data_IF_074130476142
#
_entry.id   IF_074130476142
#
_cell.length_a   1.000
_cell.length_b   1.000
_cell.length_c   1.000
_cell.angle_alpha   90.00
_cell.angle_beta   90.00
_cell.angle_gamma   90.00
#
_symmetry.space_group_name_H-M   'P 1'
#
loop_
_entity.id
_entity.type
_entity.pdbx_description
1 polymer ?
#
# COMPACT_ATOMS: atom_id res chain seq x y z
N UNK A 1 -7.11 27.50 11.02
CA UNK A 1 -7.01 26.76 9.31
C UNK A 1 -7.58 25.26 9.81
N UNK A 2 -8.52 25.27 8.79
CA UNK A 2 -9.29 24.47 8.41
C UNK A 2 -8.74 23.06 7.73
N UNK A 3 -8.43 21.97 8.59
CA UNK A 3 -8.03 20.80 8.21
C UNK A 3 -8.82 20.63 7.21
N UNK A 4 -7.30 19.96 5.62
CA UNK A 4 -8.57 19.66 4.41
C UNK A 4 -7.91 17.72 4.75
N UNK A 5 -8.77 16.64 3.76
CA UNK A 5 -8.48 15.69 3.74
C UNK A 5 -8.34 15.08 2.34
N UNK A 6 -7.62 14.44 1.65
CA UNK A 6 -7.64 13.50 0.96
C UNK A 6 -7.48 11.90 1.04
N UNK A 7 -8.62 11.65 0.09
CA UNK A 7 -8.70 10.03 0.33
C UNK A 7 -8.14 9.36 -0.94
N UNK A 8 -7.16 8.10 -0.91
CA UNK A 8 -6.62 7.70 -2.30
C UNK A 8 -7.42 6.45 -2.10
N UNK A 9 -8.04 5.74 -3.27
CA UNK A 9 -8.34 4.27 -3.31
C UNK A 9 -7.78 3.99 -4.31
N UNK A 10 -7.03 2.96 -4.08
CA UNK A 10 -6.11 2.91 -4.84
C UNK A 10 -7.10 1.14 -5.46
N UNK A 11 -7.68 1.57 -6.65
CA UNK A 11 -8.63 0.44 -7.33
C UNK A 11 -8.14 -0.63 -7.43
N UNK A 12 -8.87 -1.92 -6.81
CA UNK A 12 -7.88 -3.32 -7.47
C UNK A 12 -6.67 -3.73 -6.81
N UNK A 13 -6.02 -2.89 -5.95
CA UNK A 13 -4.80 -3.19 -4.74
C UNK A 13 -4.55 -4.05 -4.01
N UNK A 14 -5.26 -4.76 -3.73
CA UNK A 14 -5.46 -6.00 -2.43
C UNK A 14 -5.69 -7.39 -3.92
N UNK A 15 -4.78 -8.29 -3.26
CA UNK A 15 -4.14 -9.72 -4.56
C UNK A 15 -4.11 -10.87 -3.31
N UNK A 16 -3.71 -12.20 -3.86
CA UNK A 16 -3.23 -13.23 -3.23
C UNK A 16 -1.64 -13.17 -3.38
N UNK A 17 -0.84 -13.50 -2.58
CA UNK A 17 0.10 -14.00 -2.63
C UNK A 17 0.69 -15.01 -3.67
N UNK A 18 1.92 -14.47 -4.25
CA UNK A 18 1.96 -15.44 -5.88
C UNK A 18 3.37 -15.62 -5.19
N UNK A 19 3.73 -17.24 -6.06
CA UNK A 19 4.69 -18.49 -5.55
C UNK A 19 6.01 -17.61 -6.59
N UNK A 20 5.58 -16.57 -7.41
CA UNK A 20 7.23 -15.90 -8.20
C UNK A 20 7.99 -15.03 -7.38
N UNK A 21 7.05 -13.87 -5.99
CA UNK A 21 6.78 -12.97 -5.50
C UNK A 21 7.44 -13.94 -3.97
N UNK A 22 7.93 -14.93 -4.03
CA UNK A 22 8.39 -15.64 -2.97
C UNK A 22 7.12 -15.72 -1.99
N UNK A 23 6.19 -15.59 -2.17
CA UNK A 23 4.77 -16.13 -1.26
C UNK A 23 4.21 -14.39 -0.67
N UNK A 24 4.95 -13.34 -1.57
CA UNK A 24 3.86 -12.01 -1.25
C UNK A 24 2.93 -11.41 -2.37
N UNK A 25 2.28 -10.73 -1.62
CA UNK A 25 1.58 -9.94 -2.60
C UNK A 25 1.80 -8.86 -3.33
N UNK A 26 1.81 -8.81 -4.45
CA UNK A 26 2.21 -7.39 -5.34
C UNK A 26 2.22 -6.01 -4.77
N UNK A 27 1.13 -5.76 -3.45
CA UNK A 27 1.90 -4.66 -3.31
C UNK A 27 2.79 -4.65 -2.28
N UNK A 28 3.10 -5.84 -1.16
CA UNK A 28 4.14 -6.28 -0.48
C UNK A 28 5.51 -6.46 -1.17
N UNK A 29 5.27 -7.07 -2.65
CA UNK A 29 6.76 -7.06 -3.28
C UNK A 29 6.96 -5.84 -4.24
N UNK A 30 6.39 -4.83 -3.57
CA UNK A 30 6.60 -3.56 -4.36
C UNK A 30 7.42 -2.47 -3.55
N UNK A 31 8.28 -1.76 -4.06
CA UNK A 31 9.07 -0.80 -2.97
C UNK A 31 8.14 0.51 -2.72
N UNK A 32 7.60 0.56 -1.76
CA UNK A 32 6.70 1.15 -1.47
C UNK A 32 6.67 2.32 -0.28
N UNK A 33 7.88 3.13 -0.26
CA UNK A 33 8.24 3.74 1.02
C UNK A 33 7.29 4.70 1.57
N UNK A 34 6.61 5.48 0.48
CA UNK A 34 5.89 6.37 0.79
C UNK A 34 4.61 5.99 1.94
N UNK A 35 4.27 4.80 1.15
CA UNK A 35 2.45 3.84 2.05
C UNK A 35 3.66 3.55 3.07
N UNK A 36 4.69 2.94 3.54
CA UNK A 36 5.02 1.71 4.71
C UNK A 36 5.10 3.43 5.51
N UNK A 37 5.75 4.38 4.92
CA UNK A 37 5.95 5.77 5.91
C UNK A 37 4.78 6.49 7.05
N UNK A 38 3.61 6.04 6.14
CA UNK A 38 2.28 7.06 6.25
C UNK A 38 1.65 5.87 7.14
N UNK A 39 1.84 4.41 6.64
CA UNK A 39 0.96 3.46 7.83
C UNK A 39 1.99 3.59 9.10
N UNK A 40 2.86 3.71 9.03
CA UNK A 40 3.97 3.51 9.91
C UNK A 40 3.65 4.96 11.16
N UNK A 41 2.88 5.85 10.39
CA UNK A 41 2.40 6.87 11.17
C UNK A 41 1.06 7.39 11.84
N UNK A 42 0.29 6.32 11.16
CA UNK A 42 -1.05 5.88 11.58
C UNK A 42 -1.44 5.62 12.74
#
# INVERSE_FOLDING_TARGET
MCTKYVVLIPDGMADDPLAELGGLTPLEAADTPHMDALAGKG
#
